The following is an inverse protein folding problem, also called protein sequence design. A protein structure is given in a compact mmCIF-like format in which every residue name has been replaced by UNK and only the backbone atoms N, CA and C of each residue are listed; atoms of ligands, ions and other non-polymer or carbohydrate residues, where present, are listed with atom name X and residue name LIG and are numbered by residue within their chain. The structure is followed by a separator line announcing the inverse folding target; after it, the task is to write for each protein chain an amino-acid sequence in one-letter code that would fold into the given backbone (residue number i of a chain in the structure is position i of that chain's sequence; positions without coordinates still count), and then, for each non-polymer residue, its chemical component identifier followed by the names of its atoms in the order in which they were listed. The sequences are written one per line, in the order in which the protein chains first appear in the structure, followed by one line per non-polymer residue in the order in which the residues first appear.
data_IF_824919403806
#
_entry.id   IF_824919403806
#
_cell.length_a   1.000
_cell.length_b   1.000
_cell.length_c   1.000
_cell.angle_alpha   90.00
_cell.angle_beta   90.00
_cell.angle_gamma   90.00
#
_symmetry.space_group_name_H-M   'P 1'
#
loop_
_entity.id
_entity.type
_entity.pdbx_description
1 polymer ?
#
# COMPACT_ATOMS: atom_id res chain seq x y z
N UNK A 1 -18.30 -66.95 -64.91
CA UNK A 1 -19.81 -66.45 -65.56
C UNK A 1 -18.98 -64.99 -66.70
N UNK A 2 -20.03 -65.37 -67.40
CA UNK A 2 -20.06 -63.96 -68.58
C UNK A 2 -19.86 -62.17 -67.98
N UNK A 3 -19.00 -61.61 -68.51
CA UNK A 3 -19.05 -60.94 -69.60
C UNK A 3 -19.98 -59.66 -69.41
N UNK A 4 -19.93 -58.26 -70.03
CA UNK A 4 -20.64 -57.61 -70.63
C UNK A 4 -21.73 -56.58 -70.43
N UNK A 5 -21.55 -55.63 -70.11
CA UNK A 5 -22.34 -54.35 -70.93
C UNK A 5 -23.56 -53.78 -70.71
N UNK A 6 -23.77 -52.24 -70.56
CA UNK A 6 -23.29 -50.97 -71.21
C UNK A 6 -23.88 -49.79 -70.77
N UNK A 7 -23.62 -48.55 -70.05
CA UNK A 7 -24.48 -47.37 -71.59
C UNK A 7 -23.84 -46.11 -70.55
N UNK A 8 -24.16 -44.79 -70.80
CA UNK A 8 -23.84 -44.29 -72.29
C UNK A 8 -23.03 -42.71 -72.09
N UNK A 9 -22.44 -42.60 -73.07
CA UNK A 9 -21.82 -41.09 -73.56
C UNK A 9 -21.78 -39.56 -72.74
N UNK A 10 -20.75 -38.82 -72.87
CA UNK A 10 -20.80 -37.33 -73.75
C UNK A 10 -21.30 -36.53 -73.28
N UNK A 11 -20.55 -35.29 -73.32
CA UNK A 11 -18.79 -34.61 -74.23
C UNK A 11 -18.75 -33.61 -73.56
N UNK A 12 -17.49 -33.27 -74.20
CA UNK A 12 -15.79 -32.35 -74.31
C UNK A 12 -16.51 -30.85 -74.61
N UNK A 13 -15.55 -30.12 -74.37
CA UNK A 13 -15.00 -28.54 -74.49
C UNK A 13 -15.39 -27.58 -73.92
N UNK A 14 -14.64 -26.75 -73.27
CA UNK A 14 -13.82 -25.75 -73.96
C UNK A 14 -12.56 -25.06 -73.54
N UNK A 15 -11.05 -24.44 -73.40
CA UNK A 15 -10.29 -23.95 -73.40
C UNK A 15 -9.68 -23.48 -72.31
N UNK A 16 -8.49 -23.03 -72.56
CA UNK A 16 -7.33 -22.50 -71.80
C UNK A 16 -7.14 -21.38 -71.87
N UNK A 17 -6.17 -20.73 -71.00
CA UNK A 17 -5.05 -19.50 -70.90
C UNK A 17 -5.34 -18.66 -70.16
N UNK A 18 -5.03 -18.14 -69.00
CA UNK A 18 -4.22 -16.91 -68.70
C UNK A 18 -4.38 -15.76 -68.76
N UNK A 19 -4.03 -15.16 -67.76
CA UNK A 19 -3.59 -13.42 -67.43
C UNK A 19 -4.93 -12.57 -66.95
N UNK A 20 -4.55 -12.24 -65.67
CA UNK A 20 -4.99 -10.98 -65.23
C UNK A 20 -4.73 -10.92 -63.58
N UNK A 21 -4.00 -10.55 -62.51
CA UNK A 21 -4.43 -10.18 -61.32
C UNK A 21 -5.51 -8.97 -60.97
N UNK A 22 -6.04 -9.43 -59.75
CA UNK A 22 -6.61 -8.30 -58.78
C UNK A 22 -7.73 -9.00 -57.56
N UNK A 23 -6.84 -8.35 -56.64
CA UNK A 23 -7.61 -9.19 -55.02
C UNK A 23 -8.70 -9.26 -54.84
N UNK A 24 -9.02 -10.60 -54.58
CA UNK A 24 -9.91 -10.40 -52.75
C UNK A 24 -8.94 -10.55 -51.73
N UNK A 25 -9.10 -9.25 -50.97
CA UNK A 25 -9.05 -9.56 -49.53
C UNK A 25 -10.28 -9.92 -48.65
N UNK A 26 -10.32 -10.10 -47.45
CA UNK A 26 -10.89 -10.24 -46.90
C UNK A 26 -12.19 -11.34 -46.00
N UNK A 27 -11.57 -12.07 -45.29
CA UNK A 27 -12.06 -12.84 -43.75
C UNK A 27 -11.54 -12.58 -42.51
N UNK A 28 -11.16 -11.54 -42.17
CA UNK A 28 -11.35 -11.16 -40.76
C UNK A 28 -12.04 -9.27 -40.33
N UNK A 29 -12.70 -10.06 -40.30
CA UNK A 29 -13.96 -9.55 -39.43
C UNK A 29 -15.25 -10.09 -38.85
N UNK A 30 -15.65 -10.53 -37.96
CA UNK A 30 -16.06 -9.24 -36.74
C UNK A 30 -15.59 -10.11 -35.77
N UNK A 31 -14.86 -10.27 -34.89
CA UNK A 31 -14.88 -10.26 -33.23
C UNK A 31 -14.67 -9.10 -32.70
N UNK A 32 -16.14 -8.53 -32.16
CA UNK A 32 -16.68 -7.42 -32.22
C UNK A 32 -15.57 -6.44 -31.51
N UNK A 33 -15.54 -5.07 -31.55
CA UNK A 33 -14.82 -4.31 -30.60
C UNK A 33 -15.62 -4.08 -29.02
N UNK A 34 -16.56 -4.95 -29.30
CA UNK A 34 -17.56 -4.69 -28.05
C UNK A 34 -16.60 -6.13 -26.94
N UNK A 35 -16.11 -7.30 -27.76
CA UNK A 35 -15.15 -8.41 -26.65
C UNK A 35 -14.27 -7.68 -26.34
N UNK A 36 -13.37 -6.39 -26.78
CA UNK A 36 -12.31 -5.79 -26.51
C UNK A 36 -12.58 -4.94 -25.53
N UNK A 37 -13.88 -4.75 -25.45
CA UNK A 37 -14.03 -3.32 -24.41
C UNK A 37 -14.63 -4.00 -23.37
N UNK A 38 -15.44 -5.27 -23.50
CA UNK A 38 -15.79 -5.71 -22.43
C UNK A 38 -14.32 -6.37 -21.44
N UNK A 39 -13.67 -6.70 -22.21
CA UNK A 39 -12.22 -7.51 -21.85
C UNK A 39 -11.55 -6.61 -21.20
N UNK A 40 -11.92 -5.30 -21.50
CA UNK A 40 -10.70 -3.76 -21.21
C UNK A 40 -11.77 -3.54 -19.87
N UNK A 41 -12.98 -3.75 -19.94
CA UNK A 41 -13.66 -3.40 -18.80
C UNK A 41 -13.53 -3.87 -17.31
N UNK A 42 -13.66 -5.37 -17.95
CA UNK A 42 -12.79 -6.44 -17.13
C UNK A 42 -11.62 -6.31 -16.18
N UNK A 43 -10.89 -6.29 -17.49
CA UNK A 43 -9.38 -6.19 -17.11
C UNK A 43 -9.24 -4.37 -15.84
N UNK A 44 -10.24 -3.34 -16.37
CA UNK A 44 -10.40 -2.36 -15.57
C UNK A 44 -10.80 -2.89 -14.49
N UNK A 45 -11.77 -3.66 -14.05
CA UNK A 45 -12.72 -4.05 -12.65
C UNK A 45 -11.38 -4.88 -12.04
N UNK A 46 -10.39 -5.24 -12.41
CA UNK A 46 -9.43 -5.99 -11.75
C UNK A 46 -7.88 -5.16 -11.66
N UNK A 47 -8.37 -3.56 -12.31
CA UNK A 47 -7.42 -2.71 -12.10
C UNK A 47 -8.04 -1.35 -11.09
N UNK A 48 -9.05 -1.42 -10.82
CA UNK A 48 -9.48 -0.41 -9.85
C UNK A 48 -9.40 -0.98 -7.89
N UNK A 49 -8.57 -0.26 -7.62
CA UNK A 49 -8.26 -0.65 -5.98
C UNK A 49 -9.67 -1.10 -5.44
N UNK A 50 -9.60 -2.38 -5.15
CA UNK A 50 -10.79 -2.75 -4.61
C UNK A 50 -10.46 -2.41 -2.72
N UNK A 51 -11.80 -1.44 -2.98
CA UNK A 51 -11.73 -1.46 -1.16
C UNK A 51 -12.14 -2.69 -0.19
N UNK A 52 -11.31 -2.89 0.60
CA UNK A 52 -10.87 -4.11 1.53
C UNK A 52 -12.24 -4.02 2.19
N UNK A 53 -12.24 -3.13 2.63
CA UNK A 53 -14.29 -2.95 3.12
C UNK A 53 -15.07 -3.05 2.67
N UNK A 54 -14.95 -2.95 1.18
CA UNK A 54 -16.02 -2.92 0.63
C UNK A 54 -16.62 -4.34 -0.03
N UNK A 55 -15.42 -5.05 -0.46
CA UNK A 55 -15.07 -6.62 -0.76
C UNK A 55 -15.57 -7.49 0.32
N UNK A 56 -15.05 -7.54 1.60
CA UNK A 56 -15.03 -8.01 2.68
C UNK A 56 -16.75 -8.02 3.27
N UNK A 57 -17.19 -6.91 3.25
CA UNK A 57 -18.67 -6.58 3.28
C UNK A 57 -19.97 -7.65 2.38
N UNK A 58 -19.46 -7.81 1.10
CA UNK A 58 -19.90 -8.11 -0.32
C UNK A 58 -20.05 -9.24 -0.24
N UNK A 59 -18.40 -10.10 0.03
CA UNK A 59 -17.89 -11.23 -0.95
C UNK A 59 -16.92 -12.22 0.55
N UNK A 60 -17.50 -11.83 1.63
CA UNK A 60 -16.59 -12.20 3.01
C UNK A 60 -17.42 -11.88 4.79
N UNK A 61 -18.72 -11.80 4.49
CA UNK A 61 -18.95 -10.97 5.55
C UNK A 61 -18.70 -11.64 6.91
N UNK A 62 -18.35 -13.01 7.03
CA UNK A 62 -17.90 -13.64 7.88
C UNK A 62 -16.88 -13.26 8.35
N UNK A 63 -15.85 -13.09 7.99
CA UNK A 63 -14.12 -12.44 7.87
C UNK A 63 -14.27 -11.09 7.97
N UNK A 64 -15.52 -10.69 7.80
CA UNK A 64 -15.12 -8.91 8.19
C UNK A 64 -15.49 -8.78 9.69
N UNK A 65 -16.73 -9.70 10.00
CA UNK A 65 -17.08 -9.49 10.95
C UNK A 65 -16.39 -9.75 12.29
N UNK A 66 -15.44 -11.29 11.77
CA UNK A 66 -14.32 -11.36 12.81
C UNK A 66 -13.00 -10.29 12.98
N UNK A 67 -12.62 -9.70 11.46
CA UNK A 67 -11.44 -8.71 11.60
C UNK A 67 -12.08 -7.92 12.47
N UNK A 68 -13.23 -6.95 12.42
CA UNK A 68 -13.72 -5.56 13.05
C UNK A 68 -13.71 -5.94 14.68
N UNK A 69 -13.90 -7.39 15.11
CA UNK A 69 -14.53 -7.69 16.65
C UNK A 69 -12.57 -7.70 17.02
N UNK A 70 -11.52 -8.35 16.18
CA UNK A 70 -10.18 -7.93 16.08
C UNK A 70 -9.89 -6.49 16.67
N UNK A 71 -9.94 -5.48 15.79
CA UNK A 71 -9.53 -4.31 15.83
C UNK A 71 -9.99 -3.78 16.60
N UNK A 72 -11.46 -3.61 16.87
CA UNK A 72 -12.02 -3.22 18.53
C UNK A 72 -11.18 -4.14 19.22
N UNK A 73 -10.81 -5.27 19.88
CA UNK A 73 -10.52 -5.86 20.85
C UNK A 73 -8.20 -5.43 20.72
N UNK A 74 -8.23 -5.21 19.96
CA UNK A 74 -6.89 -4.60 19.77
C UNK A 74 -6.83 -2.60 19.98
N UNK A 75 -8.08 -2.19 19.84
CA UNK A 75 -7.73 -0.35 20.30
C UNK A 75 -7.92 -0.91 21.65
N UNK A 76 -8.91 -1.95 22.15
CA UNK A 76 -8.90 -1.99 23.64
C UNK A 76 -7.44 -2.23 24.46
N UNK A 77 -6.82 -3.22 23.92
CA UNK A 77 -5.71 -3.76 24.00
C UNK A 77 -4.28 -2.31 24.25
N UNK A 78 -4.33 -2.02 22.90
CA UNK A 78 -3.22 -0.70 22.94
C UNK A 78 -3.86 0.60 23.59
N UNK A 79 -4.65 0.89 24.36
CA UNK A 79 -4.91 1.77 25.34
C UNK A 79 -4.23 2.02 26.96
N UNK A 80 -3.46 0.92 27.30
CA UNK A 80 -3.11 0.48 28.45
C UNK A 80 -1.96 -0.73 27.75
N UNK A 81 -0.75 0.10 27.01
CA UNK A 81 0.43 0.01 27.00
C UNK A 81 0.99 -0.75 28.44
N UNK A 82 1.92 -2.39 27.88
CA UNK A 82 2.12 -3.38 28.81
C UNK A 82 3.31 -2.96 28.71
N UNK A 83 4.33 -3.63 30.15
CA UNK A 83 6.15 -3.38 30.38
C UNK A 83 6.71 -4.47 29.48
N UNK A 84 5.66 -5.50 29.33
CA UNK A 84 6.20 -6.97 28.35
C UNK A 84 5.81 -6.57 26.74
N UNK A 85 4.88 -5.29 26.42
CA UNK A 85 5.05 -4.98 25.06
C UNK A 85 6.22 -3.80 24.29
N UNK A 86 7.28 -3.21 25.28
CA UNK A 86 8.42 -2.58 25.11
C UNK A 86 9.42 -3.37 24.36
N UNK A 87 9.80 -2.72 23.22
CA UNK A 87 10.27 -3.46 22.34
C UNK A 87 11.78 -2.72 22.17
N UNK A 88 12.40 -3.36 21.65
CA UNK A 88 14.26 -2.94 21.75
C UNK A 88 15.09 -3.15 20.72
N UNK A 89 14.28 -3.17 19.68
CA UNK A 89 14.65 -3.39 17.52
C UNK A 89 13.85 -2.59 17.37
N UNK A 90 13.16 -1.33 17.35
CA UNK A 90 12.60 -0.42 16.40
C UNK A 90 13.54 0.41 15.67
N UNK A 91 13.36 0.84 14.56
CA UNK A 91 14.46 1.26 13.44
C UNK A 91 14.44 2.97 13.88
N UNK A 92 16.13 2.75 14.42
CA UNK A 92 16.25 4.61 14.61
C UNK A 92 16.64 5.15 13.40
N UNK A 93 16.33 5.95 13.30
CA UNK A 93 16.59 7.32 11.94
C UNK A 93 17.75 7.66 12.38
N UNK A 94 19.07 6.74 12.03
CA UNK A 94 20.25 7.47 12.40
C UNK A 94 20.88 7.24 11.02
N UNK A 95 21.92 8.22 10.32
CA UNK A 95 22.92 7.75 9.95
C UNK A 95 24.32 6.61 8.95
N UNK A 96 23.74 5.75 11.10
CA UNK A 96 24.70 4.95 11.41
C UNK A 96 24.15 3.47 11.10
N UNK A 97 22.20 3.84 10.88
CA UNK A 97 21.66 2.34 10.90
C UNK A 97 21.47 2.32 9.11
N UNK A 98 21.83 0.65 9.01
CA UNK A 98 22.18 0.45 7.63
C UNK A 98 20.63 0.45 6.89
N UNK A 99 20.07 0.04 7.48
CA UNK A 99 18.62 0.16 7.35
C UNK A 99 17.28 1.17 6.59
N UNK A 100 18.33 2.28 6.94
CA UNK A 100 17.82 3.43 6.78
C UNK A 100 18.28 4.40 5.08
N UNK A 101 17.08 4.82 4.59
CA UNK A 101 17.56 5.41 3.72
C UNK A 101 17.98 7.11 4.22
N UNK A 102 19.12 7.67 3.95
CA UNK A 102 19.10 9.29 4.14
C UNK A 102 19.64 9.77 3.41
N UNK A 103 19.70 10.96 3.21
CA UNK A 103 20.65 11.82 2.28
C UNK A 103 21.06 13.00 3.84
N UNK A 104 22.09 14.02 2.97
CA UNK A 104 22.25 15.17 3.28
C UNK A 104 22.12 15.89 2.41
N UNK A 105 21.19 17.58 2.47
CA UNK A 105 20.58 18.41 1.60
C UNK A 105 20.73 19.49 2.25
N UNK A 106 21.35 20.64 1.92
CA UNK A 106 21.86 22.15 2.26
C UNK A 106 22.52 21.90 3.68
N UNK A 107 22.87 21.12 4.27
CA UNK A 107 23.31 20.60 5.87
C UNK A 107 22.25 20.29 6.45
N UNK A 108 21.07 20.03 5.98
CA UNK A 108 20.01 18.93 6.77
C UNK A 108 20.07 17.54 6.67
N UNK A 109 20.06 16.73 7.76
CA UNK A 109 19.85 14.76 7.47
C UNK A 109 18.32 14.90 7.22
N UNK A 110 17.70 14.36 5.62
CA UNK A 110 16.48 13.90 5.34
C UNK A 110 17.13 12.31 5.22
N UNK A 111 15.44 11.70 5.91
CA UNK A 111 15.51 10.47 5.82
C UNK A 111 14.07 10.35 4.46
N UNK A 112 14.05 9.04 3.95
CA UNK A 112 13.37 8.55 3.34
C UNK A 112 12.25 7.91 3.85
N UNK A 113 10.92 8.31 3.92
CA UNK A 113 9.92 8.24 4.58
C UNK A 113 8.78 8.18 3.70
N UNK A 114 8.12 6.77 4.15
CA UNK A 114 6.96 6.22 3.35
C UNK A 114 5.49 6.67 4.52
N UNK A 115 4.81 6.80 3.47
CA UNK A 115 2.89 7.08 4.06
C UNK A 115 2.17 6.13 2.84
N UNK A 116 0.96 5.60 3.45
CA UNK A 116 0.04 5.00 2.51
C UNK A 116 -0.98 5.84 2.33
N UNK A 117 -1.48 6.02 1.12
CA UNK A 117 -2.37 6.98 1.03
C UNK A 117 -3.74 6.92 0.04
N UNK A 118 -5.24 7.15 0.10
CA UNK A 118 -5.52 7.35 -1.11
C UNK A 118 -5.38 8.60 -2.23
N UNK A 119 -4.79 8.20 -3.25
CA UNK A 119 -4.36 9.37 -4.40
C UNK A 119 -5.10 8.91 -5.84
N UNK A 120 -5.76 10.70 -5.76
CA UNK A 120 -6.56 10.12 -7.23
C UNK A 120 -5.99 10.57 -8.61
N UNK A 121 -5.70 11.62 -8.45
CA UNK A 121 -4.59 11.84 -9.15
C UNK A 121 -3.02 12.15 -9.26
N UNK A 122 -2.10 10.82 -9.32
CA UNK A 122 -0.86 11.04 -8.38
C UNK A 122 0.03 12.01 -9.03
N UNK A 123 -0.01 12.36 -10.52
CA UNK A 123 1.04 13.62 -11.28
C UNK A 123 0.48 15.13 -10.55
N UNK A 124 -1.29 15.16 -10.41
CA UNK A 124 -1.39 16.06 -9.39
C UNK A 124 -1.19 16.83 -8.35
N UNK A 125 -1.44 15.84 -7.74
CA UNK A 125 -1.92 15.38 -5.66
C UNK A 125 -0.49 15.63 -5.46
N UNK A 126 1.06 15.05 -6.20
CA UNK A 126 1.83 14.41 -5.79
C UNK A 126 2.95 14.26 -6.96
N UNK A 127 3.45 15.21 -7.92
CA UNK A 127 4.24 15.86 -8.47
C UNK A 127 6.10 15.33 -7.89
N UNK A 128 6.12 14.52 -8.32
CA UNK A 128 7.38 13.67 -8.47
C UNK A 128 8.28 14.76 -8.64
N UNK A 129 9.63 14.52 -7.54
CA UNK A 129 10.53 16.18 -7.48
C UNK A 129 10.29 16.84 -6.92
N UNK A 130 8.67 17.40 -6.37
CA UNK A 130 8.38 18.83 -6.46
C UNK A 130 8.72 18.94 -4.50
N UNK A 131 8.77 20.38 -4.08
CA UNK A 131 8.48 20.19 -2.80
C UNK A 131 7.26 20.72 -2.60
N UNK A 132 6.43 19.85 -1.67
CA UNK A 132 5.14 20.02 -0.77
C UNK A 132 5.53 20.50 0.82
N UNK A 133 4.79 21.76 0.78
CA UNK A 133 3.75 21.98 2.39
C UNK A 133 3.02 20.90 2.37
N UNK A 134 3.46 20.28 3.73
CA UNK A 134 2.53 19.04 4.39
C UNK A 134 2.21 20.43 5.38
N UNK A 135 0.49 20.91 5.46
CA UNK A 135 -0.24 21.56 6.47
C UNK A 135 -0.96 20.81 7.53
N UNK A 136 -1.13 19.75 7.89
CA UNK A 136 -1.54 18.38 8.43
C UNK A 136 -0.60 17.23 9.12
N UNK A 137 -1.17 17.04 10.27
CA UNK A 137 -0.25 15.79 10.58
C UNK A 137 -0.12 15.01 9.98
N UNK A 138 1.08 14.21 9.72
CA UNK A 138 1.09 13.01 8.42
C UNK A 138 2.34 12.15 9.48
N UNK A 139 1.89 10.98 8.92
CA UNK A 139 2.01 9.41 9.61
C UNK A 139 2.58 8.63 8.51
N UNK A 140 4.42 8.47 9.27
CA UNK A 140 5.14 8.03 8.24
C UNK A 140 5.85 6.27 9.10
N UNK A 141 6.36 5.29 8.15
CA UNK A 141 6.89 4.64 8.55
C UNK A 141 8.43 4.58 7.56
N UNK A 142 9.71 4.15 8.00
CA UNK A 142 10.94 4.23 6.82
C UNK A 142 10.77 3.97 5.79
N UNK A 143 10.39 4.31 5.17
CA UNK A 143 10.70 3.38 3.41
C UNK A 143 11.07 2.34 3.70
N UNK A 144 12.28 1.93 3.57
CA UNK A 144 12.48 0.42 3.73
C UNK A 144 11.84 -0.60 4.50
N UNK A 145 10.94 -0.25 5.26
CA UNK A 145 10.67 -1.33 6.27
C UNK A 145 9.47 -1.48 6.18
N UNK A 146 8.35 -0.75 5.56
CA UNK A 146 7.00 -0.90 4.73
C UNK A 146 7.15 -2.18 3.14
N UNK A 147 8.66 -1.43 2.57
CA UNK A 147 8.99 -2.18 1.34
C UNK A 147 8.59 -3.86 1.88
N UNK A 148 10.15 -4.11 2.37
CA UNK A 148 9.99 -5.23 2.81
C UNK A 148 9.06 -6.16 3.65
N UNK A 149 8.37 -5.56 4.29
CA UNK A 149 7.40 -6.43 4.75
C UNK A 149 6.45 -6.42 3.49
N UNK A 150 6.26 -5.96 3.04
CA UNK A 150 4.99 -5.87 1.90
C UNK A 150 5.62 -6.86 0.42
N UNK A 151 6.91 -6.93 0.20
CA UNK A 151 7.25 -7.84 -0.76
C UNK A 151 7.48 -9.20 -0.13
N UNK A 152 7.62 -9.40 0.97
CA UNK A 152 7.68 -10.76 1.39
C UNK A 152 6.73 -11.59 1.25
N UNK A 153 5.30 -10.29 1.70
CA UNK A 153 4.29 -10.68 2.08
C UNK A 153 3.63 -12.05 0.82
N UNK A 154 3.17 -13.43 0.72
CA UNK A 154 2.34 -14.21 0.30
C UNK A 154 1.00 -13.79 1.10
N UNK A 155 0.17 -13.88 0.08
CA UNK A 155 -1.61 -14.30 0.02
C UNK A 155 -1.78 -15.63 0.82
N UNK A 156 -2.53 -16.24 1.86
CA UNK A 156 -2.79 -17.45 2.10
C UNK A 156 -3.83 -18.16 2.52
N UNK A 157 -5.54 -16.65 2.24
CA UNK A 157 -6.14 -17.08 2.24
C UNK A 157 -6.82 -17.21 0.84
N UNK A 158 -7.25 -18.57 0.42
CA UNK A 158 -7.26 -18.65 -1.11
C UNK A 158 -9.18 -18.20 -1.75
N UNK A 159 -9.56 -18.03 -0.88
CA UNK A 159 -10.74 -17.29 -1.16
C UNK A 159 -11.31 -15.77 -1.31
N UNK A 160 -9.78 -14.78 -0.60
CA UNK A 160 -9.51 -13.53 -1.17
C UNK A 160 -8.68 -13.24 -2.14
N UNK A 161 -8.96 -12.41 -3.41
CA UNK A 161 -7.82 -11.85 -4.04
C UNK A 161 -6.55 -11.52 -3.55
N UNK A 162 -5.49 -11.89 -4.05
CA UNK A 162 -4.19 -11.87 -3.35
C UNK A 162 -3.82 -10.14 -3.51
N UNK A 163 -4.50 -9.32 -3.87
CA UNK A 163 -3.92 -7.67 -4.34
C UNK A 163 -4.64 -6.91 -2.57
N UNK A 164 -6.54 -7.94 -2.87
CA UNK A 164 -7.32 -7.13 -1.49
C UNK A 164 -6.69 -7.95 -0.06
N UNK A 165 -6.36 -9.08 -0.39
CA UNK A 165 -5.97 -9.79 1.02
C UNK A 165 -3.90 -8.93 1.38
N UNK A 166 -2.96 -8.75 0.30
CA UNK A 166 -2.21 -7.52 0.63
C UNK A 166 -2.87 -6.20 1.16
N UNK A 167 -3.52 -5.65 0.76
CA UNK A 167 -4.24 -5.02 1.54
C UNK A 167 -4.59 -4.59 2.73
N UNK A 168 -5.51 -5.63 2.85
CA UNK A 168 -5.87 -6.11 4.50
C UNK A 168 -5.14 -5.74 5.44
N UNK A 169 -3.46 -6.90 4.77
CA UNK A 169 -2.66 -7.19 5.83
C UNK A 169 -2.06 -5.89 5.99
N UNK A 170 -1.32 -4.81 4.98
CA UNK A 170 -0.85 -3.75 5.09
C UNK A 170 -1.75 -2.57 5.80
N UNK A 171 -3.19 -2.80 5.80
CA UNK A 171 -3.89 -2.00 6.82
C UNK A 171 -3.48 -2.35 7.99
N UNK A 172 -3.79 -3.92 8.33
CA UNK A 172 -3.40 -4.42 9.53
C UNK A 172 -2.23 -3.86 10.06
N UNK A 173 -0.88 -4.35 9.22
CA UNK A 173 0.72 -3.85 9.45
C UNK A 173 1.13 -2.75 9.96
N UNK A 174 -0.54 -1.40 9.55
CA UNK A 174 0.19 0.04 9.84
C UNK A 174 -0.62 0.56 10.56
N UNK A 175 -1.51 -0.33 11.16
CA UNK A 175 -2.15 0.08 12.40
C UNK A 175 -3.61 0.70 12.28
N UNK A 176 -3.58 0.44 11.16
CA UNK A 176 -5.52 1.36 10.01
C UNK A 176 -6.61 0.68 10.48
N UNK A 177 -7.55 1.50 10.53
CA UNK A 177 -9.05 0.78 11.00
C UNK A 177 -9.34 0.38 9.33
N UNK A 178 -10.06 -0.59 9.76
CA UNK A 178 -11.55 -1.29 8.98
C UNK A 178 -12.61 -0.27 8.32
N UNK A 179 -13.05 0.35 8.00
CA UNK A 179 -13.98 0.68 7.33
C UNK A 179 -14.14 1.59 6.15
N UNK A 180 -15.29 1.85 5.63
CA UNK A 180 -15.45 2.74 4.23
C UNK A 180 -14.57 4.07 3.58
N UNK A 181 -13.97 4.41 5.13
CA UNK A 181 -12.92 5.49 4.47
C UNK A 181 -11.31 5.09 4.42
N UNK A 182 -11.12 4.00 5.22
CA UNK A 182 -10.05 3.15 4.92
C UNK A 182 -9.10 2.96 3.57
N UNK A 183 -9.77 3.09 2.73
CA UNK A 183 -9.34 2.93 1.39
C UNK A 183 -7.88 3.52 1.25
N UNK A 184 -6.94 3.13 0.44
CA UNK A 184 -5.92 3.38 0.09
C UNK A 184 -5.20 2.66 -0.91
N UNK A 185 -4.69 3.46 -2.06
CA UNK A 185 -4.08 3.22 -3.66
C UNK A 185 -2.77 3.57 -3.60
N UNK A 186 -2.05 4.30 -2.92
CA UNK A 186 -0.68 4.72 -3.40
C UNK A 186 0.06 4.59 -1.85
N UNK A 187 1.40 4.07 -1.97
CA UNK A 187 2.60 4.76 -1.07
C UNK A 187 3.06 6.15 -1.73
N UNK A 188 3.30 6.90 -0.99
CA UNK A 188 3.85 8.18 -1.38
C UNK A 188 5.52 8.15 -0.28
N UNK A 189 6.59 8.28 -1.12
CA UNK A 189 7.73 8.50 -0.52
C UNK A 189 8.16 9.69 -1.00
N UNK A 190 8.87 10.14 0.80
CA UNK A 190 8.98 11.65 0.40
C UNK A 190 10.69 11.96 1.26
N UNK A 191 11.01 12.81 1.01
CA UNK A 191 12.40 13.35 1.48
C UNK A 191 11.80 13.94 3.06
N UNK A 192 12.03 13.80 3.94
CA UNK A 192 11.47 14.15 5.21
C UNK A 192 12.63 14.80 6.41
N UNK A 193 12.82 16.30 6.47
CA UNK A 193 13.90 16.58 7.41
C UNK A 193 14.02 16.04 8.68
N UNK A 194 15.06 14.89 9.12
CA UNK A 194 15.02 14.72 10.62
C UNK A 194 14.54 15.30 11.43
N UNK A 195 15.48 16.92 11.65
CA UNK A 195 14.23 18.03 13.11
C UNK A 195 12.81 17.97 12.71
N UNK A 196 12.07 17.92 11.47
CA UNK A 196 10.67 17.55 11.45
C UNK A 196 9.95 16.25 12.03
N UNK A 197 10.83 15.61 12.07
CA UNK A 197 9.85 14.52 12.52
C UNK A 197 10.35 14.15 14.04
N UNK A 198 9.25 13.23 14.51
CA UNK A 198 9.35 12.80 16.13
C UNK A 198 8.67 11.53 16.32
N UNK A 199 9.24 10.81 16.80
CA UNK A 199 8.56 9.69 17.35
C UNK A 199 7.23 9.44 17.93
N UNK A 200 6.12 8.87 17.57
CA UNK A 200 5.13 9.20 18.62
C UNK A 200 4.67 8.13 19.66
N UNK A 201 5.94 8.55 20.74
CA UNK A 201 5.45 7.65 21.91
C UNK A 201 5.75 9.03 22.91
N UNK A 202 5.90 8.68 24.27
CA UNK A 202 6.66 9.94 25.29
C UNK A 202 7.83 10.30 25.19
N UNK A 203 8.89 9.46 24.98
CA UNK A 203 10.08 10.60 24.39
C UNK A 203 10.12 10.66 22.66
N UNK A 204 9.78 11.72 22.00
CA UNK A 204 9.94 12.02 20.97
C UNK A 204 11.18 12.18 19.94
N UNK A 205 12.10 11.23 20.32
CA UNK A 205 13.35 11.06 19.58
C UNK A 205 13.55 10.06 18.98
N UNK A 206 13.80 10.26 17.48
CA UNK A 206 14.02 9.27 16.42
C UNK A 206 14.70 8.18 16.08
N UNK A 207 15.80 8.48 17.04
CA UNK A 207 17.18 7.94 16.53
C UNK A 207 17.46 6.39 17.78
N UNK A 208 16.15 6.41 18.54
CA UNK A 208 15.93 5.39 19.29
C UNK A 208 15.38 4.28 18.87
N UNK A 209 16.00 3.16 19.89
CA UNK A 209 15.79 1.54 19.10
C UNK A 209 14.54 1.12 19.67
N UNK A 210 14.26 1.98 21.04
CA UNK A 210 13.40 1.46 21.97
C UNK A 210 12.35 2.75 22.26
N UNK A 211 11.03 2.85 22.79
CA UNK A 211 10.58 4.00 23.51
C UNK A 211 10.36 3.45 25.48
N UNK A 212 10.12 4.15 25.64
CA UNK A 212 9.63 4.35 27.42
C UNK A 212 8.59 3.77 27.44
N UNK A 213 7.87 2.91 28.19
CA UNK A 213 6.49 2.89 28.29
C UNK A 213 6.10 3.95 28.40
N UNK A 214 4.85 4.39 28.14
CA UNK A 214 3.55 5.49 28.14
C UNK A 214 2.82 5.42 29.35
N UNK A 215 3.25 6.36 30.17
CA UNK A 215 2.41 7.31 31.18
C UNK A 215 1.38 7.29 31.03
N UNK A 216 0.21 6.59 32.11
CA UNK A 216 -1.16 7.16 31.95
C UNK A 216 -2.00 7.76 33.22
N UNK A 217 -2.14 8.52 33.54
CA UNK A 217 -2.34 9.52 32.32
C UNK A 217 -1.54 10.09 31.54
N UNK A 218 -1.74 10.49 30.33
CA UNK A 218 -0.79 11.11 29.58
C UNK A 218 -0.36 12.26 29.92
N UNK A 219 1.05 12.42 30.19
CA UNK A 219 1.38 13.69 31.28
C UNK A 219 0.72 15.12 30.04
N UNK A 220 0.62 16.67 30.49
CA UNK A 220 -0.25 17.39 30.11
C UNK A 220 1.09 18.63 29.12
N UNK A 221 2.18 17.55 29.82
CA UNK A 221 4.22 18.57 29.22
C UNK A 221 4.22 18.15 27.64
N UNK A 222 3.65 17.01 27.52
CA UNK A 222 3.15 15.71 26.40
C UNK A 222 2.11 16.06 25.45
N UNK A 223 1.67 17.66 25.43
CA UNK A 223 0.35 17.60 24.52
C UNK A 223 0.13 16.96 23.04
N UNK A 224 1.56 16.52 22.27
CA UNK A 224 1.48 16.31 21.10
C UNK A 224 0.89 14.93 21.20
N UNK A 225 1.63 14.22 22.14
CA UNK A 225 1.20 12.78 22.28
C UNK A 225 0.26 12.43 23.11
N UNK A 226 -0.26 13.26 24.09
CA UNK A 226 -2.16 13.63 24.77
C UNK A 226 -3.18 13.79 23.67
N UNK A 227 -2.42 14.49 22.48
CA UNK A 227 -3.95 14.67 21.81
C UNK A 227 -3.99 13.35 20.66
N UNK A 228 -2.69 12.58 20.41
CA UNK A 228 -2.75 11.22 19.55
C UNK A 228 -2.88 10.56 20.65
N UNK A 229 -2.81 10.41 21.82
CA UNK A 229 -4.13 8.98 22.90
C UNK A 229 -5.22 9.61 22.61
N UNK A 230 -5.67 10.79 22.62
CA UNK A 230 -7.18 10.92 23.02
C UNK A 230 -7.92 11.06 21.57
N UNK A 231 -7.59 11.29 20.64
CA UNK A 231 -7.99 11.26 19.08
C UNK A 231 -7.81 9.68 18.82
N UNK A 232 -6.52 8.82 18.85
CA UNK A 232 -6.89 7.45 18.82
C UNK A 232 -7.81 7.01 19.53
N UNK A 233 -8.43 7.39 20.94
CA UNK A 233 -9.38 6.25 21.83
C UNK A 233 -10.69 6.88 22.07
N UNK A 234 -10.67 8.50 21.66
CA UNK A 234 -11.80 9.01 22.34
C UNK A 234 -12.27 10.14 21.37
N UNK A 235 -12.14 10.17 19.99
CA UNK A 235 -12.20 10.87 19.08
C UNK A 235 -13.80 10.98 18.92
N UNK A 236 -14.40 12.53 18.66
CA UNK A 236 -15.87 12.29 18.48
C UNK A 236 -16.64 11.72 17.21
N UNK A 237 -15.84 11.70 16.16
CA UNK A 237 -16.26 10.44 14.91
C UNK A 237 -16.22 8.89 15.46
N UNK A 238 -15.42 8.86 16.28
CA UNK A 238 -16.09 7.27 17.16
C UNK A 238 -14.52 6.22 16.06
N UNK A 239 -14.05 6.92 15.35
CA UNK A 239 -13.10 6.48 14.54
C UNK A 239 -11.60 5.78 15.12
N UNK A 240 -11.49 5.04 15.96
CA UNK A 240 -10.80 4.37 17.02
C UNK A 240 -9.20 3.60 16.33
N UNK A 241 -8.02 4.51 16.57
CA UNK A 241 -6.95 3.26 15.84
C UNK A 241 -6.15 2.70 17.11
N UNK A 242 -5.75 1.74 17.24
CA UNK A 242 -4.61 0.83 18.07
C UNK A 242 -3.29 1.22 17.79
N UNK A 243 -3.05 2.48 18.59
CA UNK A 243 -1.86 2.93 18.57
C UNK A 243 -1.64 2.81 19.63
N UNK A 244 -0.32 2.33 19.99
CA UNK A 244 0.56 1.33 20.58
C UNK A 244 0.79 2.52 21.77
N UNK A 245 1.32 3.94 21.51
CA UNK A 245 2.20 4.90 21.93
C UNK A 245 3.60 4.03 22.66
N UNK A 246 3.85 3.38 21.85
CA UNK A 246 5.62 2.50 22.07
C UNK A 246 6.43 2.56 20.53
N UNK A 247 6.04 3.43 19.84
CA UNK A 247 6.97 4.05 18.77
C UNK A 247 6.50 2.80 17.72
N UNK A 248 5.99 2.02 17.63
CA UNK A 248 6.18 0.95 16.51
C UNK A 248 4.04 1.23 16.53
N UNK A 249 3.71 0.85 15.35
CA UNK A 249 2.20 0.54 15.22
C UNK A 249 1.68 -0.60 15.36
N UNK A 250 0.57 -0.51 16.00
CA UNK A 250 -0.14 -2.05 16.35
C UNK A 250 -0.48 -2.84 15.43
N UNK A 251 0.18 -4.03 14.97
CA UNK A 251 -0.06 -5.04 14.12
C UNK A 251 -1.43 -5.69 14.57
N UNK A 252 -2.59 -5.30 14.66
CA UNK A 252 -4.05 -6.15 14.46
C UNK A 252 -4.10 -7.49 13.60
N UNK A 253 -3.05 -7.41 13.03
CA UNK A 253 -3.18 -8.73 12.14
C UNK A 253 -1.99 -10.10 12.19
N UNK A 254 -0.71 -9.14 13.24
CA UNK A 254 -0.04 -10.27 13.64
C UNK A 254 -0.74 -11.11 15.03
N UNK A 255 -0.37 -12.27 14.85
CA UNK A 255 -1.17 -13.19 16.13
C UNK A 255 0.02 -13.65 17.42
N UNK A 256 1.49 -12.91 17.07
CA UNK A 256 2.28 -13.02 18.07
C UNK A 256 2.62 -11.68 19.08
N UNK A 257 2.27 -11.62 20.03
CA UNK A 257 2.59 -10.25 21.05
C UNK A 257 4.10 -10.70 21.05
N UNK A 258 4.47 -8.69 20.65
CA UNK A 258 3.45 -7.60 21.20
C UNK A 258 2.58 -7.02 20.17
N UNK A 259 2.28 -7.49 19.20
CA UNK A 259 1.95 -7.46 18.15
C UNK A 259 2.23 -6.31 17.25
N UNK A 260 3.94 -6.28 17.42
CA UNK A 260 4.61 -5.23 16.24
C UNK A 260 4.19 -5.20 14.81
N UNK A 261 4.29 -3.75 14.66
CA UNK A 261 4.22 -3.20 13.48
C UNK A 261 5.59 -2.80 12.56
N UNK A 262 5.63 -1.90 11.73
CA UNK A 262 6.67 -0.76 11.39
C UNK A 262 6.82 0.48 12.49
N UNK A 263 7.89 0.62 12.71
CA UNK A 263 8.41 2.07 13.33
C UNK A 263 7.96 2.95 13.06
N UNK A 264 7.32 4.24 14.09
CA UNK A 264 6.09 4.98 13.88
C UNK A 264 7.09 6.46 13.53
N UNK A 265 6.74 7.16 13.12
CA UNK A 265 7.16 8.37 12.84
C UNK A 265 6.13 9.65 12.46
N UNK A 266 5.97 10.86 12.99
CA UNK A 266 4.85 11.98 12.74
C UNK A 266 5.94 13.31 11.98
N UNK A 267 5.05 14.13 11.61
CA UNK A 267 5.26 15.35 11.12
C UNK A 267 4.26 16.00 12.11
N UNK A 268 4.46 17.22 12.77
CA UNK A 268 3.35 17.48 13.25
C UNK A 268 3.36 18.97 13.25
N UNK A 269 2.77 19.44 11.64
CA UNK A 269 2.99 20.86 11.10
C UNK A 269 1.30 21.68 12.29
N UNK A 270 1.56 23.24 11.96
CA UNK A 270 0.54 23.86 12.78
C UNK A 270 -0.11 24.58 11.68
N UNK A 271 -0.95 25.80 12.09
CA UNK A 271 -1.33 26.34 10.79
C UNK A 271 -0.42 27.67 10.38
N UNK A 272 0.27 28.03 11.77
CA UNK A 272 1.56 28.89 11.33
C UNK A 272 2.63 28.21 10.86
N UNK A 273 3.00 27.20 10.54
CA UNK A 273 4.75 26.17 10.34
C UNK A 273 3.81 24.88 9.56
N UNK A 274 4.04 25.44 8.26
CA UNK A 274 3.61 24.11 7.57
C UNK A 274 5.40 23.29 7.38
N UNK A 275 5.32 22.15 7.25
CA UNK A 275 6.78 21.01 6.79
C UNK A 275 6.93 21.05 5.65
N UNK A 276 7.86 21.32 5.02
CA UNK A 276 8.51 21.21 3.43
C UNK A 276 8.71 19.95 3.05
N UNK A 277 8.33 19.12 2.78
CA UNK A 277 8.89 17.71 1.75
C UNK A 277 9.20 18.04 0.57
N UNK A 278 10.15 16.76 -0.19
CA UNK A 278 10.50 16.51 -1.49
C UNK A 278 10.10 15.31 -1.65
N UNK A 279 8.67 14.99 -2.53
CA UNK A 279 8.11 13.99 -3.21
C UNK A 279 9.23 13.21 -3.92
N UNK A 280 9.19 11.90 -3.85
CA UNK A 280 10.36 10.69 -4.41
C UNK A 280 9.50 10.24 -5.33
N UNK A 281 8.68 9.57 -4.83
CA UNK A 281 7.77 8.24 -5.87
C UNK A 281 6.16 8.24 -5.21
N UNK A 282 5.46 8.07 -6.20
CA UNK A 282 4.31 7.70 -6.02
C UNK A 282 3.41 7.03 -6.59
N UNK A 283 4.05 5.62 -6.35
CA UNK A 283 3.23 4.16 -6.63
C UNK A 283 2.10 3.31 -6.45
N UNK A 284 0.93 2.74 -7.35
CA UNK A 284 0.41 2.18 -6.86
C UNK A 284 1.28 0.74 -6.10
N UNK A 285 -0.06 0.44 -4.97
CA UNK A 285 0.12 -0.26 -4.16
C UNK A 285 0.98 -1.61 -4.15
N UNK A 286 -0.27 -1.98 -5.01
CA UNK A 286 0.39 -3.73 -6.30
C UNK A 286 2.17 -3.21 -5.79
N UNK A 287 2.31 -2.44 -7.14
CA UNK A 287 3.62 -2.40 -7.79
C UNK A 287 4.58 -1.62 -6.58
N UNK A 288 4.30 -1.31 -5.79
CA UNK A 288 5.18 -0.92 -4.68
C UNK A 288 6.02 -1.66 -3.59
N UNK A 289 4.87 -3.11 -3.35
CA UNK A 289 4.98 -4.45 -3.15
C UNK A 289 5.66 -5.28 -3.84
N UNK A 290 5.42 -5.22 -5.13
CA UNK A 290 6.42 -6.26 -6.52
C UNK A 290 7.12 -5.84 -6.62
N UNK A 291 7.50 -4.54 -6.60
CA UNK A 291 9.19 -3.93 -7.35
C UNK A 291 10.44 -4.91 -6.20
N UNK A 292 11.05 -5.97 -6.97
CA UNK A 292 12.09 -6.72 -5.81
C UNK A 292 13.11 -5.12 -5.79
N UNK A 293 13.56 -4.98 -4.14
CA UNK A 293 14.59 -4.03 -3.73
C UNK A 293 15.92 -4.20 -4.38
N UNK A 294 15.95 -3.38 -5.25
CA UNK A 294 17.73 -3.72 -5.78
C UNK A 294 18.17 -2.97 -4.86
N UNK A 295 19.01 -3.36 -3.76
CA UNK A 295 20.21 -2.49 -2.81
C UNK A 295 20.89 -2.19 -3.73
N UNK A 296 20.87 -0.73 -3.77
CA UNK A 296 22.10 -0.16 -4.48
C UNK A 296 23.12 0.11 -3.71
N UNK A 297 24.15 -1.28 -3.39
CA UNK A 297 25.49 -1.04 -2.78
C UNK A 297 25.79 -1.75 -4.36
N UNK A 298 25.82 -0.88 -5.54
CA UNK A 298 26.51 -0.44 -6.45
C UNK A 298 27.49 0.30 -6.21
N UNK A 299 28.66 0.27 -5.64
CA UNK A 299 29.91 1.12 -5.97
C UNK A 299 30.19 1.49 -6.57
N UNK A 300 30.19 2.59 -7.07
CA UNK A 300 30.86 3.71 -7.59
C UNK A 300 32.40 3.29 -8.00
N UNK A 301 33.07 2.35 -8.89
CA UNK A 301 34.22 2.59 -9.33
C UNK A 301 33.96 3.32 -10.65
#
# INVERSE_FOLDING_TARGET
MKNWQQRFFLGLLCCAFLIFGWEQRVLAEEITDNSTQILKAQLAQAEAPVNVYEYLLQYQPETYNVLIKTLADSIEDAKQPLADEVVSNLWALSPSNPKIQWRENNGKIEYLMSTWKYVNNPSVDWPIGAKKQLAYQTWFTASPQVKEFCQQYKAIDANIPDNVELSLRLQQYLGLILNKYSTKTHFVEMWVKGEDLIRPCIDPEIDDASCNLLPLPVPDSSSVIKAIYTNSYTNAKKEYYPWSGLGYTYDWGNLQKPHVGPSEFIINPTAEKTVEVEVVSVTPTQEYCQQQYISSNQSLN
#
